data_IF_543295635923
#
_entry.id   IF_543295635923
#
_cell.length_a   1.000
_cell.length_b   1.000
_cell.length_c   1.000
_cell.angle_alpha   90.00
_cell.angle_beta   90.00
_cell.angle_gamma   90.00
#
_symmetry.space_group_name_H-M   'P 1'
#
loop_
_entity.id
_entity.type
_entity.pdbx_description
1 polymer ?
#
# COMPACT_ATOMS: atom_id res chain seq x y z
N UNK A 1 57.85 3.65 -6.46
CA UNK A 1 57.74 5.09 -6.33
C UNK A 1 58.24 5.60 -7.93
N UNK A 2 57.75 6.82 -8.03
CA UNK A 2 56.63 7.91 -7.90
C UNK A 2 55.76 8.52 -8.61
N UNK A 3 54.91 8.89 -8.15
CA UNK A 3 53.19 9.04 -9.11
C UNK A 3 53.62 10.88 -9.16
N UNK A 4 52.49 11.66 -9.91
CA UNK A 4 52.40 12.41 -9.98
C UNK A 4 51.42 12.83 -11.18
N UNK A 5 50.35 13.37 -11.15
CA UNK A 5 49.20 14.10 -10.67
C UNK A 5 47.75 13.65 -11.30
N UNK A 6 46.95 14.22 -10.31
CA UNK A 6 45.47 15.11 -10.83
C UNK A 6 44.25 13.91 -11.10
N UNK A 7 43.64 13.61 -10.14
CA UNK A 7 41.82 13.16 -10.40
C UNK A 7 41.32 14.43 -10.59
N UNK A 8 40.31 14.22 -11.29
CA UNK A 8 39.30 15.17 -11.72
C UNK A 8 38.23 14.13 -11.07
N UNK A 9 38.03 14.47 -9.50
CA UNK A 9 36.44 14.03 -8.89
C UNK A 9 35.35 14.42 -9.96
N UNK A 10 34.26 13.16 -10.90
CA UNK A 10 33.52 13.88 -10.90
C UNK A 10 32.00 13.20 -10.33
N UNK A 11 31.91 14.15 -8.95
CA UNK A 11 30.63 13.83 -8.26
C UNK A 11 29.80 14.15 -9.06
N UNK A 12 29.33 13.18 -9.28
CA UNK A 12 27.15 13.01 -9.57
C UNK A 12 27.00 12.19 -8.49
N UNK A 13 26.93 13.16 -7.16
CA UNK A 13 25.89 13.05 -6.17
C UNK A 13 24.04 13.27 -6.34
N UNK A 14 23.57 12.72 -6.82
CA UNK A 14 21.73 12.60 -7.08
C UNK A 14 21.46 12.20 -8.25
N UNK A 15 21.37 10.89 -8.06
CA UNK A 15 20.11 10.09 -8.15
C UNK A 15 19.39 9.95 -7.26
N UNK A 16 18.74 10.60 -6.81
CA UNK A 16 17.22 10.79 -5.98
C UNK A 16 16.86 9.76 -5.94
N UNK A 17 16.35 8.53 -5.32
CA UNK A 17 16.15 7.15 -5.27
C UNK A 17 15.06 7.08 -5.99
N UNK A 18 15.06 6.83 -7.45
CA UNK A 18 14.20 6.40 -8.46
C UNK A 18 12.72 5.81 -7.07
N UNK A 19 11.89 6.58 -6.73
CA UNK A 19 10.54 6.24 -6.32
C UNK A 19 10.01 5.34 -7.06
N UNK A 20 10.08 3.60 -7.18
CA UNK A 20 9.91 2.74 -7.83
C UNK A 20 7.99 3.55 -8.01
N UNK A 21 7.20 3.43 -8.75
CA UNK A 21 5.81 3.21 -8.69
C UNK A 21 5.07 2.52 -8.27
N UNK A 22 5.10 2.73 -7.32
CA UNK A 22 3.87 1.09 -6.74
C UNK A 22 2.65 1.56 -7.63
N UNK A 23 2.29 0.91 -8.40
CA UNK A 23 0.79 0.61 -9.31
C UNK A 23 0.21 0.11 -7.95
N UNK A 24 -0.75 1.57 -8.25
CA UNK A 24 -1.95 1.58 -7.19
C UNK A 24 -2.94 0.12 -7.52
N UNK A 25 -3.10 -0.43 -6.31
CA UNK A 25 -4.40 -1.83 -6.07
C UNK A 25 -5.40 -1.07 -7.26
N UNK A 26 -6.26 -2.00 -8.25
CA UNK A 26 -6.78 -1.34 -9.85
C UNK A 26 -8.49 -1.82 -8.69
N UNK A 27 -8.59 -0.91 -7.36
CA UNK A 27 -10.17 -1.34 -6.43
C UNK A 27 -10.16 0.09 -5.96
N UNK A 28 -11.45 0.17 -5.31
CA UNK A 28 -12.04 1.48 -4.64
C UNK A 28 -12.32 0.62 -3.10
N UNK A 29 -11.69 1.61 -2.14
CA UNK A 29 -12.02 1.29 -0.88
C UNK A 29 -12.76 2.17 -0.40
N UNK A 30 -13.38 1.33 0.49
CA UNK A 30 -14.11 1.82 1.83
C UNK A 30 -14.36 1.00 3.02
N UNK A 31 -14.30 1.73 4.59
CA UNK A 31 -14.36 0.84 5.43
C UNK A 31 -15.71 1.47 6.02
N UNK A 32 -15.85 0.25 7.31
CA UNK A 32 -16.80 0.41 8.02
C UNK A 32 -16.11 -0.66 9.46
N UNK A 33 -16.69 -0.06 10.36
CA UNK A 33 -15.66 -0.66 11.88
C UNK A 33 -15.97 -2.20 11.60
N UNK A 34 -15.09 -2.97 11.85
CA UNK A 34 -14.88 -4.44 11.58
C UNK A 34 -14.93 -4.92 10.19
N UNK A 35 -14.82 -4.24 9.40
CA UNK A 35 -14.74 -4.43 7.54
C UNK A 35 -14.34 -3.28 6.84
N UNK A 36 -13.04 -3.70 6.05
CA UNK A 36 -13.09 -3.22 4.62
C UNK A 36 -13.77 -3.69 3.46
N UNK A 37 -14.37 -2.40 2.84
CA UNK A 37 -15.05 -2.83 1.55
C UNK A 37 -14.04 -3.00 0.07
N UNK A 38 -13.76 -4.25 -0.52
CA UNK A 38 -12.61 -3.23 -1.51
C UNK A 38 -13.50 -3.53 -3.08
N UNK A 39 -13.98 -2.96 -3.59
CA UNK A 39 -14.51 -2.44 -5.10
C UNK A 39 -13.90 -2.51 -6.13
N UNK A 40 -13.25 -3.76 -6.84
CA UNK A 40 -12.30 -4.16 -7.46
C UNK A 40 -12.83 -3.52 -8.98
N UNK A 41 -11.89 -2.83 -9.96
CA UNK A 41 -12.50 -2.36 -11.04
C UNK A 41 -12.26 -3.21 -12.36
N UNK A 42 -12.96 -3.39 -13.17
CA UNK A 42 -13.58 -3.63 -14.37
C UNK A 42 -12.20 -4.03 -15.05
N UNK A 43 -11.35 -5.44 -15.19
CA UNK A 43 -10.33 -5.38 -15.62
C UNK A 43 -9.07 -6.01 -14.35
N UNK A 44 -9.31 -5.66 -13.18
CA UNK A 44 -8.39 -5.96 -12.55
C UNK A 44 -7.83 -7.44 -11.97
N UNK A 45 -7.04 -7.77 -13.40
CA UNK A 45 -6.10 -8.85 -13.71
C UNK A 45 -4.82 -8.64 -12.93
N UNK A 46 -4.73 -9.37 -12.63
CA UNK A 46 -3.35 -9.76 -12.34
C UNK A 46 -2.58 -10.45 -13.56
N UNK A 47 -1.98 -10.36 -14.02
CA UNK A 47 -1.45 -10.93 -14.98
C UNK A 47 -0.34 -11.81 -14.62
N UNK A 48 -0.47 -13.10 -14.94
CA UNK A 48 0.31 -14.76 -14.40
C UNK A 48 0.13 -14.85 -13.31
N UNK A 49 -0.92 -14.68 -12.16
CA UNK A 49 -0.70 -15.08 -10.15
C UNK A 49 -1.94 -15.48 -10.42
N UNK A 50 -1.77 -17.02 -10.35
CA UNK A 50 -3.01 -17.99 -10.14
C UNK A 50 -3.81 -17.70 -8.70
N UNK A 51 -3.70 -16.79 -7.82
CA UNK A 51 -4.02 -17.02 -6.53
C UNK A 51 -3.41 -15.43 -5.99
N UNK A 52 -4.07 -14.19 -6.35
CA UNK A 52 -3.59 -13.17 -5.35
C UNK A 52 -4.31 -12.96 -4.15
N UNK A 53 -3.35 -12.70 -3.72
CA UNK A 53 -3.40 -12.23 -1.73
C UNK A 53 -3.58 -10.80 -1.91
N UNK A 54 -4.60 -10.57 -1.39
CA UNK A 54 -4.90 -9.38 -0.87
C UNK A 54 -4.65 -9.12 0.68
N UNK A 55 -3.14 -8.34 1.45
CA UNK A 55 -2.76 -7.84 2.38
C UNK A 55 -3.08 -6.36 2.82
N UNK A 56 -3.95 -6.44 4.38
CA UNK A 56 -3.89 -5.05 4.59
C UNK A 56 -3.23 -5.07 5.52
N UNK A 57 -2.29 -3.72 5.82
CA UNK A 57 -1.33 -3.45 6.91
C UNK A 57 -1.91 -2.72 7.70
N UNK A 58 -1.10 -2.25 9.13
CA UNK A 58 -1.78 -1.17 9.50
C UNK A 58 -0.71 0.17 9.55
N UNK A 59 -0.57 1.29 9.86
CA UNK A 59 0.34 2.66 9.78
C UNK A 59 1.78 1.92 10.85
N UNK A 60 1.81 0.95 11.13
CA UNK A 60 2.94 0.72 11.65
C UNK A 60 3.43 -0.56 10.80
N UNK A 61 3.11 -0.63 9.64
CA UNK A 61 3.24 -1.96 8.75
C UNK A 61 2.34 -3.26 9.37
N UNK A 62 2.08 -3.91 10.57
CA UNK A 62 1.88 -5.03 11.03
C UNK A 62 0.78 -5.25 10.13
N UNK A 63 0.55 -6.83 9.74
CA UNK A 63 -0.30 -8.05 9.16
C UNK A 63 -1.99 -7.57 10.04
N UNK A 64 -2.68 -6.96 9.18
CA UNK A 64 -4.45 -7.07 9.69
C UNK A 64 -4.90 -7.72 9.09
N UNK A 65 -4.38 -8.03 7.94
CA UNK A 65 -5.55 -8.98 7.62
C UNK A 65 -4.75 -9.87 6.00
N UNK A 66 -5.15 -11.10 5.79
CA UNK A 66 -4.43 -11.48 4.79
C UNK A 66 -5.59 -12.06 4.07
N UNK A 67 -6.35 -12.16 3.10
CA UNK A 67 -7.35 -12.99 2.30
C UNK A 67 -6.82 -12.65 0.63
N UNK A 68 -7.81 -13.80 0.46
CA UNK A 68 -7.58 -13.99 -1.17
C UNK A 68 -8.30 -12.86 -1.90
N UNK A 69 -7.87 -12.39 -3.30
CA UNK A 69 -8.68 -11.21 -4.30
C UNK A 69 -9.17 -11.59 -5.25
N UNK A 70 -10.93 -11.34 -5.05
CA UNK A 70 -11.95 -11.63 -6.00
C UNK A 70 -11.15 -11.50 -7.05
N UNK A 71 -10.68 -9.96 -6.81
CA UNK A 71 -10.09 -9.53 -8.57
C UNK A 71 -11.55 -8.91 -9.24
N UNK A 72 -13.31 -8.82 -8.94
CA UNK A 72 -13.99 -8.63 -9.49
C UNK A 72 -15.55 -8.48 -8.40
N UNK A 73 -15.92 -7.69 -8.53
CA UNK A 73 -17.05 -6.82 -7.42
C UNK A 73 -16.75 -6.49 -6.24
N UNK A 74 -17.52 -6.85 -5.69
CA UNK A 74 -17.43 -6.11 -4.32
C UNK A 74 -16.85 -7.61 -3.25
N UNK A 75 -15.67 -7.10 -2.53
CA UNK A 75 -15.06 -8.05 -1.28
C UNK A 75 -15.03 -7.55 -0.23
N UNK A 76 -15.41 -8.53 0.78
CA UNK A 76 -15.48 -7.74 2.15
C UNK A 76 -13.76 -8.54 3.01
N UNK A 77 -13.52 -7.93 3.44
CA UNK A 77 -11.99 -8.06 3.99
C UNK A 77 -12.53 -8.00 5.78
N UNK A 78 -12.24 -9.03 6.60
CA UNK A 78 -12.32 -8.44 8.01
C UNK A 78 -11.19 -7.99 8.63
N UNK A 79 -11.25 -6.46 9.29
CA UNK A 79 -10.29 -6.00 9.74
C UNK A 79 -10.98 -5.55 11.11
N UNK A 80 -9.75 -5.78 12.22
CA UNK A 80 -10.27 -5.79 13.55
C UNK A 80 -10.79 -4.19 13.46
N UNK A 81 -12.06 -4.39 14.46
CA UNK A 81 -13.05 -3.00 14.43
C UNK A 81 -12.11 -1.66 15.49
N UNK A 82 -10.78 -1.89 15.94
CA UNK A 82 -9.94 -1.38 16.93
C UNK A 82 -8.72 -0.73 15.21
N UNK A 83 -8.70 -1.34 14.66
CA UNK A 83 -8.05 -0.22 12.96
C UNK A 83 -8.08 0.91 12.98
N UNK A 84 -7.37 1.87 13.23
CA UNK A 84 -7.36 3.29 13.17
C UNK A 84 -6.57 4.13 12.01
N UNK A 85 -6.56 5.03 11.32
CA UNK A 85 -5.35 5.60 10.90
C UNK A 85 -5.21 5.32 9.65
N UNK A 86 -4.06 5.08 8.90
CA UNK A 86 -3.91 4.70 7.75
C UNK A 86 -3.72 3.11 7.31
N UNK A 87 -4.20 2.29 6.30
CA UNK A 87 -3.98 1.31 5.99
C UNK A 87 -3.46 1.00 4.36
N UNK A 88 -2.31 0.01 4.73
CA UNK A 88 -1.49 -0.29 3.15
C UNK A 88 -2.22 -1.56 2.99
N UNK A 89 -2.48 -1.30 1.62
CA UNK A 89 -3.25 -2.48 1.09
C UNK A 89 -2.58 -2.37 -0.01
N UNK A 90 -2.07 -3.77 0.09
CA UNK A 90 -1.30 -4.62 -0.67
C UNK A 90 -1.55 -5.85 -1.64
N UNK A 91 -1.42 -5.85 -2.97
CA UNK A 91 -1.51 -7.08 -3.99
C UNK A 91 -0.44 -7.67 -4.82
N UNK A 92 0.66 -8.42 -4.80
CA UNK A 92 1.17 -8.76 -5.66
C UNK A 92 2.23 -7.44 -4.73
N UNK A 93 2.44 -6.96 -6.57
CA UNK A 93 3.49 -5.59 -6.59
C UNK A 93 2.92 -4.45 -6.58
N UNK A 94 1.83 -4.54 -6.38
CA UNK A 94 0.82 -3.22 -6.32
C UNK A 94 0.64 -2.78 -4.57
N UNK A 95 0.10 -1.52 -4.06
CA UNK A 95 -0.01 -0.86 -3.08
C UNK A 95 -0.63 -0.30 -2.92
N UNK A 96 -1.50 0.31 -2.48
CA UNK A 96 -2.39 1.53 -1.99
C UNK A 96 -2.51 1.67 -0.54
N UNK A 97 -2.60 3.14 -0.34
CA UNK A 97 -2.64 3.39 1.28
C UNK A 97 -3.94 4.04 0.92
N UNK A 98 -4.79 3.72 2.17
CA UNK A 98 -6.63 3.92 2.73
C UNK A 98 -6.68 4.76 3.74
N UNK A 99 -6.89 5.63 4.17
CA UNK A 99 -7.01 6.08 5.31
C UNK A 99 -8.74 5.90 5.98
N UNK A 100 -8.36 5.45 7.11
CA UNK A 100 -10.14 4.94 7.53
C UNK A 100 -10.39 6.11 7.65
N UNK A 101 -11.50 6.64 7.61
CA UNK A 101 -12.71 7.51 8.16
C UNK A 101 -12.87 7.83 9.16
N UNK A 102 -12.68 6.01 9.90
CA UNK A 102 -13.58 6.37 11.05
C UNK A 102 -12.23 6.26 12.16
N UNK A 103 -11.91 6.55 13.24
CA UNK A 103 -11.04 6.54 14.12
C UNK A 103 -11.75 7.31 16.04
N UNK A 104 -10.74 7.07 16.61
CA UNK A 104 -11.19 7.67 18.21
C UNK A 104 -10.58 9.37 17.66
N UNK A 105 -10.98 10.25 17.22
CA UNK A 105 -11.03 12.01 16.80
C UNK A 105 -10.68 12.45 17.82
N UNK A 106 -9.42 12.56 18.44
CA UNK A 106 -9.58 13.79 19.35
C UNK A 106 -10.43 14.83 18.71
N UNK A 107 -11.68 14.68 19.54
CA UNK A 107 -12.35 15.77 19.46
C UNK A 107 -11.88 17.12 19.41
N UNK A 108 -11.37 17.90 19.16
CA UNK A 108 -11.50 19.46 19.24
C UNK A 108 -12.69 19.87 19.27
N UNK A 109 -13.14 20.04 20.38
CA UNK A 109 -14.44 20.71 20.29
C UNK A 109 -14.55 22.14 19.79
N UNK A 110 -15.99 22.15 18.97
CA UNK A 110 -15.88 23.40 18.76
C UNK A 110 -17.26 23.54 18.78
#
# INVERSE_FOLDING_TARGET
MNMKNVIKMLAVAGLMSVGVAQAAVPADFNAAPGVLFVNWHAGAAMAGKSNPQLEVRDESGDLVASVHASLMGTQQVHIPSRAQGNLTVSLGDQSSDYRLPFGIGSGKVR
#
